data_IF_645016008025
#
_entry.id   IF_645016008025
#
_cell.length_a   1.000
_cell.length_b   1.000
_cell.length_c   1.000
_cell.angle_alpha   90.00
_cell.angle_beta   90.00
_cell.angle_gamma   90.00
#
_symmetry.space_group_name_H-M   'P 1'
#
loop_
_entity.id
_entity.type
_entity.pdbx_description
1 polymer ?
#
# COMPACT_ATOMS: atom_id res chain seq x y z
N UNK A 1 -3.98 5.35 37.16
CA UNK A 1 -5.06 6.82 36.51
C UNK A 1 -4.27 6.93 35.34
N UNK A 2 -5.08 6.64 34.22
CA UNK A 2 -4.75 6.83 32.96
C UNK A 2 -4.63 8.30 32.73
N UNK A 3 -3.44 8.35 31.81
CA UNK A 3 -3.46 9.89 31.29
C UNK A 3 -4.21 10.47 30.43
N UNK A 4 -5.42 10.60 30.62
CA UNK A 4 -6.14 11.43 29.47
C UNK A 4 -5.31 12.19 28.34
N UNK A 5 -4.63 11.68 27.31
CA UNK A 5 -3.97 12.10 26.39
C UNK A 5 -4.85 12.22 25.48
N UNK A 6 -4.86 13.42 24.90
CA UNK A 6 -5.58 14.26 24.37
C UNK A 6 -4.53 14.18 22.73
N UNK A 7 -4.64 13.59 22.00
CA UNK A 7 -3.81 13.39 20.58
C UNK A 7 -4.09 14.82 19.95
N UNK A 8 -3.49 15.60 19.78
CA UNK A 8 -3.11 17.25 19.09
C UNK A 8 -2.39 16.83 17.82
N UNK A 9 -2.64 18.00 17.52
CA UNK A 9 -2.38 18.10 15.64
C UNK A 9 -0.82 17.87 15.44
N UNK A 10 -0.08 18.75 17.07
CA UNK A 10 1.31 18.47 16.65
C UNK A 10 2.06 17.00 16.97
N UNK A 11 1.61 16.48 18.07
CA UNK A 11 1.71 14.89 18.53
C UNK A 11 1.59 14.23 16.81
N UNK A 12 0.82 14.81 15.74
CA UNK A 12 0.53 13.53 14.64
C UNK A 12 1.77 14.03 13.53
N UNK A 13 1.91 15.69 13.33
CA UNK A 13 3.36 15.66 13.04
C UNK A 13 4.24 15.45 13.29
N UNK A 14 4.34 15.41 14.05
CA UNK A 14 5.97 14.93 15.29
C UNK A 14 6.32 13.16 14.98
N UNK A 15 4.92 12.51 15.08
CA UNK A 15 4.95 11.05 15.39
C UNK A 15 5.48 10.80 13.59
N UNK A 16 4.92 11.45 12.38
CA UNK A 16 4.83 11.33 10.96
C UNK A 16 6.19 11.58 10.41
N UNK A 17 6.53 13.12 10.95
CA UNK A 17 8.05 13.71 10.91
C UNK A 17 9.31 12.89 10.78
N UNK A 18 9.26 12.34 12.38
CA UNK A 18 10.32 11.39 13.28
C UNK A 18 10.39 10.34 12.53
N UNK A 19 9.43 9.83 12.25
CA UNK A 19 9.62 8.36 11.62
C UNK A 19 9.91 8.80 10.28
N UNK A 20 10.17 9.53 9.59
CA UNK A 20 10.69 9.92 7.89
C UNK A 20 12.41 10.56 8.81
N UNK A 21 12.75 11.12 9.08
CA UNK A 21 13.51 11.63 10.05
C UNK A 21 14.43 10.46 10.49
N UNK A 22 14.28 9.59 10.79
CA UNK A 22 14.97 8.64 11.70
C UNK A 22 15.31 7.65 10.80
N UNK A 23 14.33 7.76 9.08
CA UNK A 23 14.54 5.92 8.49
C UNK A 23 14.82 6.44 7.36
N UNK A 24 14.73 7.34 6.39
CA UNK A 24 15.40 8.44 5.40
C UNK A 24 16.61 9.18 5.53
N UNK A 25 17.72 9.02 4.17
CA UNK A 25 18.46 9.39 4.42
C UNK A 25 18.49 10.97 3.64
N UNK A 26 17.67 11.76 3.40
CA UNK A 26 16.85 12.85 3.04
C UNK A 26 17.90 13.86 3.77
N UNK A 27 19.37 13.98 4.14
CA UNK A 27 20.10 15.51 4.66
C UNK A 27 19.99 16.52 3.80
N UNK A 28 19.69 17.63 4.26
CA UNK A 28 19.57 18.72 3.45
C UNK A 28 19.80 20.10 4.66
N UNK A 29 21.01 20.89 4.83
CA UNK A 29 21.64 21.48 5.72
C UNK A 29 21.33 22.99 4.84
N UNK A 30 20.66 23.49 4.48
CA UNK A 30 20.29 24.75 3.59
C UNK A 30 19.61 25.72 4.88
N UNK A 31 19.85 27.22 4.52
CA UNK A 31 19.03 28.04 5.15
C UNK A 31 17.39 28.04 5.59
N UNK A 32 17.09 27.75 4.01
CA UNK A 32 15.61 27.45 3.50
C UNK A 32 15.36 26.46 3.32
N UNK A 33 15.83 25.67 3.25
CA UNK A 33 15.64 24.39 2.67
C UNK A 33 16.30 23.27 3.78
N UNK A 34 15.68 22.70 4.79
CA UNK A 34 16.02 21.84 5.44
C UNK A 34 15.43 20.58 4.91
N UNK A 35 15.76 19.92 5.84
CA UNK A 35 15.60 18.44 5.93
C UNK A 35 13.81 18.36 6.53
N UNK A 36 13.86 18.91 7.30
CA UNK A 36 12.37 19.31 8.40
C UNK A 36 11.44 19.93 7.01
N UNK A 37 11.62 20.90 6.33
CA UNK A 37 10.84 21.49 5.52
C UNK A 37 10.43 20.61 4.12
N UNK A 38 11.54 19.71 4.39
CA UNK A 38 11.12 19.06 2.75
C UNK A 38 9.77 17.96 3.21
N UNK A 39 10.64 17.72 3.85
CA UNK A 39 9.27 16.30 4.58
C UNK A 39 7.96 16.68 4.89
N UNK A 40 8.18 17.70 5.85
CA UNK A 40 6.81 18.85 5.95
C UNK A 40 6.12 18.79 4.41
N UNK A 41 6.40 19.81 3.65
CA UNK A 41 6.09 19.82 2.59
C UNK A 41 5.38 18.32 1.62
N UNK A 42 6.70 17.31 2.13
CA UNK A 42 6.25 16.29 1.29
C UNK A 42 4.77 15.57 2.38
N UNK A 43 5.02 15.32 3.59
CA UNK A 43 3.41 14.91 3.94
C UNK A 43 2.26 16.27 3.80
N UNK A 44 2.20 17.42 3.64
CA UNK A 44 1.68 18.38 3.45
C UNK A 44 1.19 17.81 1.92
N UNK A 45 1.72 18.03 1.24
CA UNK A 45 1.38 17.50 -0.49
C UNK A 45 0.37 16.15 -0.32
N UNK A 46 1.40 15.30 0.52
CA UNK A 46 0.68 13.98 0.75
C UNK A 46 -0.28 14.06 1.44
N UNK A 47 -0.76 14.24 2.22
CA UNK A 47 -2.66 14.79 3.21
C UNK A 47 -3.16 15.33 2.51
N UNK A 48 -2.95 16.10 1.05
CA UNK A 48 -4.06 17.33 0.47
C UNK A 48 -4.04 16.25 -0.72
N UNK A 49 -3.10 14.85 -1.12
CA UNK A 49 -3.22 14.52 -2.31
C UNK A 49 -3.09 15.68 -3.66
N UNK A 50 -2.01 16.66 -2.87
CA UNK A 50 -1.44 17.93 -4.18
C UNK A 50 -0.52 17.27 -4.39
N UNK A 51 0.35 18.38 -5.05
CA UNK A 51 1.76 18.08 -5.82
C UNK A 51 2.49 18.86 -4.89
N UNK A 52 4.30 18.94 -4.63
CA UNK A 52 5.13 19.45 -3.45
C UNK A 52 4.91 20.89 -4.06
N UNK A 53 4.67 21.60 -5.77
CA UNK A 53 4.69 23.00 -5.97
C UNK A 53 3.39 23.46 -5.33
N UNK A 54 2.32 23.10 -5.27
CA UNK A 54 0.91 23.67 -4.55
C UNK A 54 1.12 23.36 -3.11
N UNK A 55 1.60 22.79 -2.41
CA UNK A 55 2.11 22.37 -0.98
C UNK A 55 2.59 23.37 -0.47
N UNK A 56 3.96 23.83 -1.49
CA UNK A 56 5.34 24.83 -0.94
C UNK A 56 4.61 25.51 -1.17
N UNK A 57 3.56 26.69 -2.24
CA UNK A 57 3.05 27.61 -2.37
C UNK A 57 2.08 27.93 -1.42
N UNK A 58 1.39 27.24 -0.77
CA UNK A 58 0.69 27.87 0.11
C UNK A 58 1.34 27.96 1.03
N UNK A 59 2.42 27.28 1.56
CA UNK A 59 3.15 27.85 2.77
C UNK A 59 4.06 28.91 2.64
N UNK A 60 4.13 30.00 3.67
CA UNK A 60 5.16 31.58 3.91
C UNK A 60 6.02 30.69 3.68
N UNK A 61 6.88 30.03 5.21
CA UNK A 61 8.51 30.05 5.26
C UNK A 61 8.85 28.63 4.96
N UNK A 62 8.40 28.48 3.89
CA UNK A 62 9.03 27.39 3.23
C UNK A 62 10.34 27.46 1.73
N UNK A 63 10.69 26.34 1.64
CA UNK A 63 11.61 26.72 0.04
C UNK A 63 10.89 26.75 -1.14
N UNK A 64 11.41 27.36 -1.94
CA UNK A 64 11.15 27.21 -3.37
C UNK A 64 10.73 25.63 -4.17
N UNK A 65 9.57 25.83 -4.52
CA UNK A 65 9.35 24.36 -5.14
C UNK A 65 10.10 23.49 -5.96
N UNK A 66 10.61 24.14 -6.81
CA UNK A 66 12.04 23.79 -7.89
C UNK A 66 13.23 23.55 -7.20
N UNK A 67 13.66 23.88 -5.91
CA UNK A 67 14.48 23.24 -5.24
C UNK A 67 14.31 22.08 -4.18
N UNK A 68 13.23 22.52 -4.16
CA UNK A 68 12.64 20.54 -3.59
C UNK A 68 12.73 19.55 -4.47
N UNK A 69 12.28 19.78 -5.56
CA UNK A 69 11.88 19.07 -6.48
C UNK A 69 13.09 18.71 -7.21
N UNK A 70 14.32 19.86 -7.48
CA UNK A 70 15.42 19.02 -7.95
C UNK A 70 16.54 18.35 -7.13
N UNK A 71 16.04 18.89 -5.65
CA UNK A 71 16.78 17.93 -4.19
C UNK A 71 16.13 16.70 -4.47
N UNK A 72 14.92 16.13 -4.47
CA UNK A 72 14.33 15.12 -4.61
C UNK A 72 14.60 14.05 -5.85
N UNK A 73 15.42 14.92 -7.03
CA UNK A 73 15.53 14.09 -8.16
C UNK A 73 16.93 13.59 -7.53
N UNK A 74 17.77 14.52 -7.70
CA UNK A 74 18.93 14.19 -7.05
C UNK A 74 19.78 13.62 -5.78
N UNK A 75 18.87 13.61 -4.65
CA UNK A 75 18.87 12.53 -3.70
C UNK A 75 17.82 11.16 -4.08
N UNK A 76 17.36 10.82 -4.38
CA UNK A 76 16.68 9.77 -5.18
C UNK A 76 17.19 9.13 -6.37
N UNK A 77 18.29 8.62 -6.24
CA UNK A 77 18.56 7.86 -7.38
C UNK A 77 18.33 6.40 -8.16
N UNK A 78 17.77 6.29 -9.46
CA UNK A 78 17.15 5.11 -9.40
C UNK A 78 18.16 3.65 -9.05
N UNK A 79 19.20 4.01 -8.91
CA UNK A 79 20.50 3.07 -8.18
C UNK A 79 20.11 2.23 -6.77
N UNK A 80 19.82 3.75 -6.09
CA UNK A 80 19.68 3.33 -4.78
C UNK A 80 17.83 2.92 -4.24
N UNK A 81 17.41 2.15 -5.27
CA UNK A 81 15.85 2.03 -5.24
C UNK A 81 15.83 0.95 -4.16
N UNK A 82 16.79 -0.20 -4.17
CA UNK A 82 16.63 -1.24 -2.96
C UNK A 82 16.54 -0.63 -1.61
N UNK A 83 17.80 0.39 -1.19
CA UNK A 83 18.03 1.18 0.15
C UNK A 83 17.16 1.55 0.32
N UNK A 84 16.65 2.40 -0.85
CA UNK A 84 15.35 3.81 -0.17
C UNK A 84 14.19 2.24 0.17
N UNK A 85 13.58 1.08 -0.83
CA UNK A 85 12.54 0.20 -0.31
C UNK A 85 13.34 -0.20 1.18
N UNK A 86 14.26 -0.72 1.22
CA UNK A 86 14.75 -0.93 3.00
C UNK A 86 14.34 0.45 3.77
N UNK A 87 14.45 1.69 3.79
CA UNK A 87 14.21 2.79 4.46
C UNK A 87 12.93 2.80 4.71
N UNK A 88 12.04 2.89 3.47
CA UNK A 88 10.36 2.95 3.58
C UNK A 88 9.73 1.78 4.64
N UNK A 89 10.40 0.81 3.96
CA UNK A 89 9.95 -0.98 5.07
C UNK A 89 10.47 -0.22 6.49
N UNK A 90 11.51 -0.27 7.00
CA UNK A 90 11.41 0.18 8.49
C UNK A 90 10.68 1.52 8.94
N UNK A 91 10.55 2.09 8.23
CA UNK A 91 9.76 3.43 8.46
C UNK A 91 8.23 2.80 8.53
N UNK A 92 7.99 2.10 7.78
CA UNK A 92 6.17 1.17 7.98
C UNK A 92 6.20 0.69 9.24
N UNK A 93 7.40 0.08 9.66
CA UNK A 93 7.58 -0.95 11.05
C UNK A 93 7.18 0.14 11.83
N UNK A 94 7.13 1.17 11.84
CA UNK A 94 7.43 2.00 13.47
C UNK A 94 5.91 1.99 13.76
N UNK A 95 4.85 1.60 12.65
CA UNK A 95 3.70 1.65 12.99
C UNK A 95 3.08 0.23 13.49
N UNK A 96 3.63 -0.37 14.35
CA UNK A 96 3.60 -1.76 14.28
C UNK A 96 3.00 -1.34 15.86
N UNK A 97 1.48 -2.00 16.41
CA UNK A 97 1.73 -1.74 17.79
C UNK A 97 2.50 -2.57 18.88
N UNK A 98 2.77 -2.39 19.82
CA UNK A 98 3.88 -3.45 21.18
C UNK A 98 2.99 -4.62 21.00
N UNK A 99 2.24 -4.51 21.30
CA UNK A 99 1.06 -5.86 21.47
C UNK A 99 1.11 -6.83 20.30
N UNK A 100 1.61 -6.53 18.95
CA UNK A 100 1.40 -6.94 18.10
C UNK A 100 2.04 -8.20 17.54
N UNK A 101 3.71 -7.97 17.84
CA UNK A 101 4.68 -9.04 17.86
C UNK A 101 3.82 -10.30 18.38
N UNK A 102 4.68 -11.49 17.63
CA UNK A 102 4.42 -12.75 18.42
C UNK A 102 3.29 -13.49 18.72
N UNK A 103 2.27 -12.27 18.10
CA UNK A 103 0.57 -13.18 18.02
C UNK A 103 0.74 -13.82 16.55
N UNK A 104 -0.56 -14.63 16.42
CA UNK A 104 -1.03 -14.74 15.00
C UNK A 104 -1.70 -13.58 14.49
N UNK A 105 -1.21 -13.47 12.78
CA UNK A 105 -1.56 -12.26 11.66
C UNK A 105 -2.26 -13.51 10.63
N UNK A 106 -2.75 -12.37 10.04
CA UNK A 106 -3.07 -12.90 8.56
C UNK A 106 -2.84 -11.68 7.89
N UNK A 107 -2.28 -12.42 6.28
CA UNK A 107 -1.50 -11.61 5.22
C UNK A 107 -2.58 -11.86 4.31
N UNK A 108 -2.30 -10.33 3.42
CA UNK A 108 -2.91 -10.35 2.09
C UNK A 108 -1.51 -9.58 0.95
N UNK A 109 -1.06 -10.52 0.12
CA UNK A 109 -0.33 -10.18 -1.02
C UNK A 109 -1.00 -9.32 -2.21
N UNK A 110 -0.78 -8.56 -2.69
CA UNK A 110 -1.14 -8.16 -4.06
C UNK A 110 0.11 -6.99 -4.57
N UNK A 111 -0.28 -6.87 -6.06
CA UNK A 111 0.55 -6.13 -6.88
C UNK A 111 -0.05 -4.70 -7.08
N UNK A 112 0.37 -3.69 -7.22
CA UNK A 112 0.03 -2.54 -7.47
C UNK A 112 0.73 -1.64 -8.71
N UNK A 113 0.09 -1.44 -9.75
CA UNK A 113 0.44 -1.07 -10.83
C UNK A 113 0.70 0.53 -11.00
N UNK A 114 1.39 1.12 -11.22
CA UNK A 114 1.21 2.77 -11.46
C UNK A 114 1.60 2.94 -12.76
N UNK A 115 0.36 3.84 -13.21
CA UNK A 115 0.85 4.24 -14.99
C UNK A 115 2.51 5.18 -14.84
N UNK A 116 3.22 4.53 -15.59
CA UNK A 116 4.36 5.38 -16.22
C UNK A 116 4.00 6.15 -17.43
N UNK A 117 4.22 7.15 -18.23
CA UNK A 117 4.37 8.04 -19.09
C UNK A 117 5.94 8.50 -19.69
N UNK A 118 6.57 8.12 -19.13
CA UNK A 118 8.11 8.74 -19.27
C UNK A 118 9.02 8.41 -20.84
N UNK A 119 9.71 8.87 -21.40
CA UNK A 119 10.44 7.98 -22.44
C UNK A 119 10.99 6.88 -21.72
N UNK A 120 11.13 5.84 -22.52
CA UNK A 120 11.49 3.81 -22.12
C UNK A 120 12.99 4.08 -22.50
N UNK A 121 13.75 4.91 -23.26
CA UNK A 121 14.96 4.52 -23.36
C UNK A 121 15.95 4.95 -21.73
N UNK A 122 16.49 3.95 -21.38
CA UNK A 122 16.74 4.08 -20.05
C UNK A 122 16.21 3.48 -18.80
N UNK A 123 14.82 2.97 -19.25
CA UNK A 123 13.79 2.95 -18.44
C UNK A 123 13.27 1.81 -17.91
N UNK A 124 13.28 0.93 -19.26
CA UNK A 124 13.17 -0.67 -19.60
C UNK A 124 13.35 -1.17 -18.14
N UNK A 125 14.56 -1.27 -17.66
CA UNK A 125 15.13 -2.02 -16.64
C UNK A 125 14.37 -2.38 -15.09
N UNK A 126 13.68 -0.66 -15.13
CA UNK A 126 12.91 -0.22 -13.97
C UNK A 126 11.33 -0.42 -13.84
N UNK A 127 10.75 -0.16 -15.28
CA UNK A 127 9.18 -0.32 -15.18
C UNK A 127 9.17 -1.70 -16.05
N UNK A 128 7.46 -2.29 -15.43
CA UNK A 128 7.07 -3.47 -15.92
C UNK A 128 6.03 -3.33 -17.03
N UNK A 129 6.01 -4.28 -17.93
CA UNK A 129 4.87 -4.05 -19.19
C UNK A 129 3.60 -4.71 -18.21
N UNK A 130 2.82 -4.44 -18.90
CA UNK A 130 1.69 -5.09 -18.83
C UNK A 130 0.32 -4.45 -19.59
N UNK A 131 -0.89 -5.10 -19.87
CA UNK A 131 -2.34 -4.60 -20.19
C UNK A 131 -2.53 -3.55 -20.25
N UNK A 132 -2.82 -2.72 -21.50
CA UNK A 132 -3.31 -0.95 -21.79
C UNK A 132 -4.30 -0.92 -20.20
N UNK A 133 -3.61 0.40 -18.84
CA UNK A 133 -4.19 0.96 -18.74
C UNK A 133 -4.06 2.20 -18.53
N UNK A 134 -5.06 3.12 -18.63
CA UNK A 134 -4.82 5.03 -18.60
C UNK A 134 -4.18 5.52 -19.70
N UNK A 135 -3.92 4.55 -21.14
CA UNK A 135 -3.35 5.08 -21.88
C UNK A 135 -1.73 4.65 -21.97
N UNK A 136 -1.38 3.73 -20.98
CA UNK A 136 -0.02 3.21 -21.01
C UNK A 136 0.11 1.69 -21.19
N UNK A 137 0.98 1.42 -21.58
CA UNK A 137 1.24 -0.17 -21.30
C UNK A 137 2.75 -0.44 -20.73
N UNK A 138 2.78 0.43 -19.85
CA UNK A 138 4.60 0.73 -18.61
C UNK A 138 3.74 1.33 -17.36
N UNK A 139 4.50 0.12 -16.35
CA UNK A 139 4.09 0.97 -14.86
C UNK A 139 4.84 0.92 -13.94
N UNK A 140 5.44 1.49 -13.47
CA UNK A 140 6.22 0.90 -11.76
C UNK A 140 5.07 0.18 -11.07
N UNK A 141 5.69 -1.20 -11.21
CA UNK A 141 4.98 -1.91 -10.33
C UNK A 141 5.45 -2.40 -8.55
N UNK A 142 4.84 -2.29 -7.66
CA UNK A 142 5.10 -2.33 -6.57
C UNK A 142 4.36 -3.79 -6.05
N UNK A 143 4.90 -4.37 -5.22
CA UNK A 143 3.74 -5.38 -4.45
C UNK A 143 4.24 -5.19 -3.14
N UNK A 144 3.30 -5.78 -2.32
CA UNK A 144 2.93 -5.13 -0.66
C UNK A 144 2.41 -6.28 -0.20
N UNK A 145 2.38 -6.53 1.38
CA UNK A 145 1.98 -7.42 2.10
C UNK A 145 1.43 -6.66 3.29
N UNK A 146 -0.11 -6.69 3.50
CA UNK A 146 -0.86 -6.22 3.85
C UNK A 146 -1.23 -6.97 4.98
N UNK A 147 -0.89 -6.59 6.54
CA UNK A 147 -0.77 -7.81 7.60
C UNK A 147 -2.49 -6.78 8.30
N UNK A 148 -3.06 -8.23 8.77
CA UNK A 148 -4.63 -7.92 8.94
C UNK A 148 -4.62 -8.86 10.76
N UNK A 149 -4.46 -7.63 11.94
CA UNK A 149 -4.58 -7.99 12.79
C UNK A 149 -5.58 -7.34 14.01
N UNK A 150 -6.47 -8.62 14.75
CA UNK A 150 -7.74 -7.64 14.76
C UNK A 150 -8.44 -6.69 14.35
N UNK A 151 -8.92 -5.25 15.01
CA UNK A 151 -8.66 -3.96 13.86
C UNK A 151 -8.30 -3.34 13.20
N UNK A 152 -6.99 -3.74 13.66
CA UNK A 152 -5.37 -3.32 12.98
C UNK A 152 -5.58 -3.72 11.25
N UNK A 153 -4.76 -2.79 10.43
CA UNK A 153 -4.41 -2.75 9.07
C UNK A 153 -3.28 -2.48 9.05
N UNK A 154 -2.32 -3.10 8.16
CA UNK A 154 -0.77 -2.07 8.19
C UNK A 154 -0.65 -2.41 6.76
N UNK A 155 0.15 -1.81 6.08
CA UNK A 155 0.84 -2.29 5.06
C UNK A 155 2.50 -2.14 5.83
N UNK A 156 3.28 -3.65 5.75
CA UNK A 156 4.09 -3.92 6.16
C UNK A 156 5.42 -4.19 5.59
N UNK A 157 5.60 -4.71 4.32
CA UNK A 157 6.04 -5.13 3.34
C UNK A 157 5.98 -4.39 1.94
N UNK A 158 7.05 -3.31 2.02
CA UNK A 158 7.30 -3.12 -0.24
C UNK A 158 8.45 -3.59 -0.63
N UNK A 159 7.65 -3.85 -2.32
CA UNK A 159 8.84 -4.24 -3.03
C UNK A 159 8.77 -3.74 -4.36
N UNK A 160 9.66 -2.85 -4.64
CA UNK A 160 9.48 -2.12 -5.61
C UNK A 160 10.10 -3.35 -7.15
N UNK A 161 8.87 -4.05 -7.98
CA UNK A 161 9.39 -4.91 -8.73
C UNK A 161 9.98 -4.88 -10.01
N UNK A 162 11.41 -5.20 -10.07
CA UNK A 162 11.65 -5.05 -11.57
C UNK A 162 11.54 -6.04 -12.37
N UNK A 163 11.67 -5.72 -13.56
CA UNK A 163 10.72 -6.54 -14.95
C UNK A 163 11.26 -8.38 -15.11
N UNK A 164 12.17 -8.64 -14.46
CA UNK A 164 13.47 -9.99 -14.39
C UNK A 164 12.82 -10.56 -12.92
N UNK A 165 11.71 -10.42 -12.37
CA UNK A 165 11.07 -10.68 -11.10
C UNK A 165 10.29 -11.42 -11.39
N UNK A 166 10.68 -12.81 -10.59
CA UNK A 166 9.31 -13.72 -10.82
C UNK A 166 8.26 -13.30 -9.52
N UNK A 167 7.03 -13.59 -9.43
CA UNK A 167 6.17 -13.85 -8.37
C UNK A 167 6.35 -14.85 -7.11
N UNK A 168 7.32 -15.74 -7.57
CA UNK A 168 7.52 -16.47 -6.07
C UNK A 168 8.68 -15.71 -5.45
N UNK A 169 9.70 -15.49 -6.26
CA UNK A 169 10.72 -14.68 -5.63
C UNK A 169 10.53 -13.31 -4.73
N UNK A 170 9.30 -12.33 -5.21
CA UNK A 170 8.95 -11.76 -4.82
C UNK A 170 7.94 -12.12 -3.30
N UNK A 171 7.30 -13.17 -3.41
CA UNK A 171 6.64 -13.80 -2.49
C UNK A 171 7.37 -13.93 -1.21
N UNK A 172 8.67 -15.27 -1.76
CA UNK A 172 9.84 -15.19 -0.64
C UNK A 172 10.57 -14.01 -0.03
N UNK A 173 10.53 -12.49 -0.33
CA UNK A 173 11.20 -11.28 -0.26
C UNK A 173 10.14 -10.92 1.09
N UNK A 174 9.06 -10.87 0.48
CA UNK A 174 7.61 -10.24 1.46
C UNK A 174 7.64 -11.08 2.83
N UNK A 175 7.50 -12.42 2.93
CA UNK A 175 7.39 -13.15 3.51
C UNK A 175 8.41 -13.12 4.50
N UNK A 176 9.45 -13.23 3.89
CA UNK A 176 11.16 -12.94 4.84
C UNK A 176 11.18 -11.80 5.80
N UNK A 177 10.90 -10.63 5.16
CA UNK A 177 10.66 -9.12 5.22
C UNK A 177 9.74 -9.02 7.00
N UNK A 178 8.76 -10.10 6.82
CA UNK A 178 6.89 -9.78 7.40
C UNK A 178 7.66 -10.93 8.97
N UNK A 179 8.86 -11.75 8.28
CA UNK A 179 9.65 -12.67 9.60
C UNK A 179 10.61 -11.93 10.43
N UNK A 180 10.98 -11.00 9.63
CA UNK A 180 12.22 -10.05 10.11
C UNK A 180 11.64 -9.35 11.49
N UNK A 181 10.39 -8.88 10.98
CA UNK A 181 9.51 -7.77 12.19
C UNK A 181 9.13 -8.66 13.12
N UNK A 182 9.46 -9.75 13.29
CA UNK A 182 9.08 -10.35 14.68
C UNK A 182 7.76 -10.93 14.97
N UNK A 183 6.72 -10.90 13.93
CA UNK A 183 5.55 -10.93 13.72
C UNK A 183 5.43 -12.62 13.74
N UNK A 184 4.16 -12.68 14.80
CA UNK A 184 4.19 -14.12 14.91
C UNK A 184 3.55 -15.23 13.69
N UNK A 185 2.53 -16.69 13.73
CA UNK A 185 2.72 -17.49 12.95
C UNK A 185 1.57 -16.68 11.49
N UNK A 186 1.49 -16.98 10.63
CA UNK A 186 0.89 -16.64 9.33
C UNK A 186 -0.51 -16.99 9.76
N UNK A 187 -1.83 -17.18 10.05
CA UNK A 187 -3.00 -17.92 10.11
C UNK A 187 -2.95 -18.38 9.21
N UNK A 188 -3.23 -17.93 7.95
CA UNK A 188 -4.03 -17.93 6.15
C UNK A 188 -3.05 -16.48 5.74
N UNK A 189 -2.37 -16.81 4.62
CA UNK A 189 -1.99 -15.80 3.33
C UNK A 189 -3.23 -16.40 2.43
N UNK A 190 -3.30 -14.13 2.39
CA UNK A 190 -4.57 -14.59 0.66
C UNK A 190 -3.51 -13.85 -0.45
N UNK A 191 -3.67 -14.79 -1.58
CA UNK A 191 -3.14 -13.93 -2.37
C UNK A 191 -3.72 -14.09 -3.60
N UNK A 192 -3.47 -13.29 -4.67
CA UNK A 192 -4.00 -12.84 -5.84
C UNK A 192 -4.26 -13.66 -7.32
N UNK A 193 -4.57 -13.62 -8.02
CA UNK A 193 -4.47 -14.92 -9.19
C UNK A 193 -3.33 -14.45 -9.69
N UNK A 194 -2.52 -13.64 -9.57
CA UNK A 194 -1.30 -13.39 -9.84
C UNK A 194 0.15 -14.06 -9.61
N UNK A 195 -0.56 -14.78 -8.57
CA UNK A 195 0.29 -15.97 -7.34
C UNK A 195 0.06 -17.20 -7.83
N UNK A 196 -1.14 -17.46 -8.92
CA UNK A 196 -1.22 -18.69 -9.07
C UNK A 196 -0.92 -19.87 -10.18
N UNK A 197 0.55 -19.80 -9.11
CA UNK A 197 1.59 -20.92 -10.50
C UNK A 197 1.98 -21.76 -9.46
N UNK A 198 2.63 -23.12 -9.84
CA UNK A 198 2.80 -24.14 -9.18
C UNK A 198 3.75 -24.13 -8.30
N UNK A 199 4.59 -23.35 -8.99
CA UNK A 199 6.22 -22.89 -8.02
C UNK A 199 5.77 -22.66 -7.08
N UNK A 200 4.73 -21.70 -6.35
CA UNK A 200 4.29 -21.05 -5.45
C UNK A 200 3.55 -22.17 -4.64
N UNK A 201 2.74 -22.92 -5.11
CA UNK A 201 1.70 -23.86 -4.44
C UNK A 201 2.96 -24.61 -3.70
N UNK A 202 3.61 -25.05 -4.17
CA UNK A 202 4.49 -26.27 -4.21
C UNK A 202 5.73 -25.51 -3.11
N UNK A 203 5.87 -24.62 -3.01
CA UNK A 203 6.61 -23.85 -2.06
C UNK A 203 5.93 -23.86 -0.67
N UNK A 204 4.57 -23.01 -0.86
CA UNK A 204 3.63 -22.77 0.41
C UNK A 204 3.37 -24.20 1.18
N UNK A 205 2.88 -25.55 0.49
CA UNK A 205 3.09 -26.75 0.45
C UNK A 205 4.68 -27.77 1.52
N UNK A 206 5.31 -27.39 1.14
CA UNK A 206 6.84 -27.71 1.57
C UNK A 206 6.79 -26.62 3.07
N UNK A 207 6.45 -25.43 2.93
CA UNK A 207 6.68 -24.84 4.37
C UNK A 207 5.36 -24.93 5.42
N UNK A 208 4.51 -25.80 5.10
CA UNK A 208 2.63 -26.34 5.11
C UNK A 208 2.39 -24.61 6.03
N UNK A 209 2.42 -23.79 4.98
CA UNK A 209 1.99 -22.41 5.07
C UNK A 209 -0.14 -22.38 4.57
N UNK A 210 -0.53 -22.33 5.78
CA UNK A 210 -1.91 -22.11 5.00
C UNK A 210 -1.80 -20.85 4.09
N UNK A 211 -2.96 -21.28 2.93
CA UNK A 211 -2.85 -20.14 2.37
C UNK A 211 -4.59 -20.66 1.20
N UNK A 212 -4.94 -18.80 0.89
CA UNK A 212 -5.62 -19.63 -0.27
C UNK A 212 -5.47 -18.97 -1.33
N UNK A 213 -5.18 -18.96 -2.80
CA UNK A 213 -4.89 -18.03 -3.46
C UNK A 213 -6.30 -18.15 -4.77
N UNK A 214 -6.71 -16.97 -5.52
CA UNK A 214 -7.72 -16.85 -6.40
C UNK A 214 -6.80 -17.70 -7.80
N UNK A 215 -7.72 -18.85 -8.44
CA UNK A 215 -7.60 -19.50 -9.01
C UNK A 215 -7.78 -19.44 -10.67
N UNK A 216 -7.37 -18.61 -11.68
CA UNK A 216 -8.04 -18.09 -12.35
C UNK A 216 -8.70 -19.04 -13.67
N UNK A 217 -9.87 -19.30 -13.82
CA UNK A 217 -10.98 -20.41 -14.57
C UNK A 217 -10.34 -19.94 -16.25
N UNK A 218 -9.23 -21.08 -16.29
CA UNK A 218 -8.95 -21.25 -17.81
C UNK A 218 -9.04 -22.68 -18.68
N UNK A 219 -9.36 -22.60 -19.33
CA UNK A 219 -9.50 -23.68 -20.94
C UNK A 219 -10.90 -22.90 -21.30
N UNK A 220 -10.90 -23.90 -22.63
CA UNK A 220 -12.69 -23.46 -23.59
C UNK A 220 -13.32 -24.53 -22.99
N UNK A 221 -13.14 -26.11 -23.00
CA UNK A 221 -13.54 -27.30 -22.70
C UNK A 221 -12.83 -28.04 -21.89
N UNK A 222 -12.12 -27.53 -21.08
CA UNK A 222 -11.15 -28.25 -19.94
C UNK A 222 -10.35 -27.29 -19.07
N UNK A 223 -9.42 -27.75 -18.46
CA UNK A 223 -8.35 -27.21 -17.34
C UNK A 223 -9.46 -26.55 -16.01
N UNK A 224 -9.46 -25.83 -15.61
CA UNK A 224 -10.35 -24.83 -14.10
C UNK A 224 -11.60 -24.91 -14.51
N UNK A 225 -11.78 -24.61 -15.73
CA UNK A 225 -13.19 -24.35 -16.49
C UNK A 225 -14.07 -25.53 -16.32
N UNK A 226 -13.52 -26.39 -16.93
CA UNK A 226 -14.34 -28.15 -16.50
C UNK A 226 -14.79 -28.17 -15.24
N UNK A 227 -14.01 -27.58 -14.21
CA UNK A 227 -14.51 -27.83 -13.03
C UNK A 227 -15.93 -27.05 -12.53
N UNK A 228 -16.14 -25.96 -13.03
CA UNK A 228 -17.39 -24.99 -13.34
C UNK A 228 -18.71 -25.57 -13.38
N UNK A 229 -18.79 -26.65 -13.08
CA UNK A 229 -20.51 -27.45 -13.47
C UNK A 229 -20.99 -27.71 -12.02
N UNK A 230 -22.13 -28.18 -12.35
CA UNK A 230 -23.38 -28.13 -11.50
C UNK A 230 -24.41 -27.30 -10.50
N UNK A 231 -24.97 -26.88 -9.91
CA UNK A 231 -25.68 -26.05 -8.78
C UNK A 231 -25.12 -25.80 -7.71
N UNK A 232 -24.22 -26.62 -6.91
CA UNK A 232 -23.74 -26.48 -5.64
C UNK A 232 -22.20 -26.03 -5.88
N UNK A 233 -21.31 -25.61 -4.40
CA UNK A 233 -20.17 -25.09 -4.28
C UNK A 233 -19.22 -26.20 -3.76
N UNK A 234 -18.19 -26.82 -4.30
CA UNK A 234 -17.82 -28.04 -3.59
C UNK A 234 -16.59 -27.87 -3.45
N UNK A 235 -15.09 -28.76 -3.39
CA UNK A 235 -14.27 -28.84 -3.02
C UNK A 235 -13.81 -30.01 -4.17
N UNK A 236 -12.93 -30.02 -4.88
CA UNK A 236 -12.03 -31.38 -5.54
C UNK A 236 -10.59 -31.22 -5.47
N UNK A 237 -9.97 -32.52 -5.61
CA UNK A 237 -8.30 -32.01 -5.90
C UNK A 237 -8.33 -32.05 -7.46
N UNK A 238 -6.88 -31.50 -7.48
CA UNK A 238 -6.41 -30.91 -9.45
C UNK A 238 -5.63 -31.34 -9.24
N UNK A 239 -5.02 -31.44 -10.60
CA UNK A 239 -3.76 -32.13 -11.05
C UNK A 239 -3.48 -30.93 -11.77
N UNK A 240 -2.13 -30.08 -12.09
CA UNK A 240 -2.00 -29.16 -13.29
C UNK A 240 -1.20 -29.96 -13.72
N UNK A 241 -0.87 -29.10 -15.20
CA UNK A 241 0.06 -29.57 -16.21
C UNK A 241 1.04 -30.19 -16.49
N UNK A 242 2.01 -29.39 -15.32
CA UNK A 242 3.02 -30.29 -14.61
C UNK A 242 3.18 -31.18 -13.80
N UNK A 243 2.06 -31.81 -13.36
CA UNK A 243 1.89 -32.81 -12.45
C UNK A 243 1.61 -32.29 -11.04
N UNK A 244 1.52 -31.21 -10.61
CA UNK A 244 1.62 -30.49 -9.36
C UNK A 244 0.33 -30.18 -9.01
N UNK A 245 -0.40 -30.89 -7.77
CA UNK A 245 -1.74 -31.50 -7.17
C UNK A 245 -1.87 -30.10 -6.27
N UNK A 246 -3.38 -29.93 -6.24
CA UNK A 246 -3.89 -28.97 -5.19
C UNK A 246 -4.94 -28.77 -5.32
N UNK A 247 -5.72 -28.90 -3.84
CA UNK A 247 -7.27 -28.56 -3.36
C UNK A 247 -7.76 -27.33 -4.22
N UNK A 248 -8.63 -28.06 -5.21
CA UNK A 248 -9.61 -26.82 -5.36
C UNK A 248 -10.89 -26.52 -4.61
N UNK A 249 -10.77 -25.54 -3.61
CA UNK A 249 -12.41 -24.57 -3.81
C UNK A 249 -13.31 -24.06 -4.86
N UNK A 250 -14.40 -24.85 -4.73
CA UNK A 250 -15.05 -24.11 -6.20
C UNK A 250 -16.00 -23.66 -6.09
N UNK A 251 -16.62 -22.21 -5.61
CA UNK A 251 -18.07 -21.64 -4.92
C UNK A 251 -18.40 -20.84 -6.35
N UNK A 252 -20.19 -21.40 -6.14
CA UNK A 252 -20.79 -21.57 -6.91
C UNK A 252 -21.58 -19.74 -6.15
N UNK A 253 -21.67 -18.71 -6.95
CA UNK A 253 -22.55 -18.04 -6.80
C UNK A 253 -24.19 -17.26 -7.64
N UNK A 254 -24.58 -16.78 -7.35
CA UNK A 254 -25.91 -15.81 -8.30
C UNK A 254 -25.81 -14.39 -8.17
N UNK A 255 -24.98 -14.04 -9.67
CA UNK A 255 -25.41 -12.57 -9.52
C UNK A 255 -26.43 -11.84 -10.52
N UNK A 256 -26.64 -10.78 -10.54
CA UNK A 256 -27.71 -10.43 -11.56
C UNK A 256 -26.84 -10.17 -12.85
N UNK A 257 -27.15 -9.94 -14.23
CA UNK A 257 -27.01 -9.97 -15.22
C UNK A 257 -27.24 -8.39 -15.37
N UNK A 258 -27.17 -7.82 -16.79
CA UNK A 258 -27.41 -6.58 -17.15
C UNK A 258 -28.52 -6.69 -17.56
N UNK A 259 -29.62 -7.58 -17.37
CA UNK A 259 -31.07 -7.69 -17.51
C UNK A 259 -31.40 -7.62 -16.24
N UNK A 260 -31.05 -7.68 -15.14
CA UNK A 260 -31.50 -8.58 -14.07
C UNK A 260 -31.50 -9.73 -13.64
N UNK A 261 -31.51 -10.32 -14.84
CA UNK A 261 -31.59 -12.14 -14.60
C UNK A 261 -30.40 -12.81 -13.51
N UNK A 262 -30.72 -13.55 -13.08
CA UNK A 262 -29.44 -14.38 -12.30
C UNK A 262 -29.03 -15.23 -12.82
N UNK A 263 -27.55 -14.90 -13.15
CA UNK A 263 -26.69 -15.97 -14.18
C UNK A 263 -25.73 -16.47 -12.48
N UNK A 264 -25.54 -18.00 -13.06
CA UNK A 264 -24.49 -18.29 -11.78
C UNK A 264 -22.86 -17.70 -12.85
N UNK A 265 -22.33 -17.38 -11.54
CA UNK A 265 -20.98 -17.21 -11.70
C UNK A 265 -19.83 -18.18 -10.38
N UNK A 266 -18.83 -18.63 -11.19
CA UNK A 266 -17.96 -19.95 -10.48
C UNK A 266 -17.05 -18.70 -9.80
N UNK A 267 -16.12 -18.93 -8.78
CA UNK A 267 -14.80 -18.38 -7.97
C UNK A 267 -13.89 -19.75 -7.73
N UNK A 268 -12.74 -19.93 -8.41
CA UNK A 268 -11.91 -20.43 -8.27
C UNK A 268 -10.90 -20.46 -7.02
N UNK A 269 -10.33 -21.19 -6.00
CA UNK A 269 -9.44 -20.71 -5.34
C UNK A 269 -8.56 -22.32 -5.13
N UNK A 270 -7.70 -22.06 -4.84
CA UNK A 270 -6.14 -23.00 -4.53
C UNK A 270 -6.46 -22.99 -3.10
N UNK A 271 -6.60 -24.13 -2.42
CA UNK A 271 -6.41 -24.00 -0.80
C UNK A 271 -5.60 -24.81 -0.71
N UNK A 272 -4.38 -25.08 0.25
CA UNK A 272 -3.43 -24.83 1.01
C UNK A 272 -3.11 -25.37 2.44
N UNK A 273 -3.07 -26.51 3.25
CA UNK A 273 -3.21 -26.47 4.29
C UNK A 273 -4.42 -25.58 5.34
N UNK A 274 -5.47 -25.72 4.69
CA UNK A 274 -6.80 -25.62 5.01
C UNK A 274 -7.96 -26.46 4.83
N UNK A 275 -8.21 -27.31 6.12
CA UNK A 275 -9.66 -28.29 6.08
C UNK A 275 -10.53 -26.98 5.80
N UNK A 276 -11.33 -26.40 4.76
CA UNK A 276 -12.40 -25.34 4.54
C UNK A 276 -13.57 -25.51 3.57
N UNK A 277 -14.39 -25.30 3.97
CA UNK A 277 -15.78 -25.39 3.23
C UNK A 277 -15.77 -24.33 1.57
N UNK A 278 -15.83 -24.06 0.88
CA UNK A 278 -16.10 -23.26 -0.60
C UNK A 278 -16.69 -22.19 0.30
N UNK A 279 -17.73 -22.27 0.69
CA UNK A 279 -18.26 -20.88 1.25
C UNK A 279 -17.34 -20.25 2.43
N UNK A 280 -16.87 -20.74 3.34
CA UNK A 280 -15.90 -20.47 4.44
C UNK A 280 -14.35 -19.83 4.04
N UNK A 281 -14.30 -20.59 2.91
CA UNK A 281 -12.73 -20.07 1.91
C UNK A 281 -13.14 -18.56 1.19
N UNK A 282 -14.18 -18.83 0.71
CA UNK A 282 -14.58 -17.30 0.01
C UNK A 282 -15.05 -16.32 0.90
N UNK A 283 -15.57 -16.60 2.36
CA UNK A 283 -15.86 -15.57 2.82
C UNK A 283 -14.72 -14.83 3.46
N UNK A 284 -13.39 -15.94 4.09
CA UNK A 284 -12.19 -15.57 4.45
C UNK A 284 -11.40 -15.03 3.55
N UNK A 285 -11.61 -15.24 2.13
CA UNK A 285 -10.56 -14.81 1.17
C UNK A 285 -11.41 -12.93 1.02
N UNK A 286 -12.47 -12.58 1.22
CA UNK A 286 -13.07 -11.75 1.26
C UNK A 286 -12.34 -10.70 2.16
N UNK A 287 -11.30 -10.91 2.79
CA UNK A 287 -10.38 -10.29 3.99
C UNK A 287 -9.32 -9.71 3.32
N UNK A 288 -8.86 -10.46 2.52
CA UNK A 288 -8.21 -9.77 1.22
C UNK A 288 -8.49 -8.68 0.38
N UNK A 289 -9.95 -7.81 0.45
CA UNK A 289 -10.20 -6.71 -0.20
C UNK A 289 -9.78 -5.63 0.90
N UNK A 290 -9.39 -5.88 2.12
CA UNK A 290 -8.69 -5.06 2.87
C UNK A 290 -7.74 -4.27 2.40
N UNK A 291 -6.82 -4.97 1.37
CA UNK A 291 -5.61 -4.34 0.66
C UNK A 291 -6.04 -3.15 -0.59
N UNK A 292 -7.19 -3.89 -1.39
CA UNK A 292 -7.94 -2.64 -2.14
C UNK A 292 -8.60 -1.86 -1.70
N UNK A 293 -9.10 -1.46 -0.05
CA UNK A 293 -9.30 -0.22 0.77
C UNK A 293 -8.15 0.72 1.41
N UNK A 294 -7.17 -0.33 1.58
CA UNK A 294 -5.59 0.54 1.71
C UNK A 294 -5.20 1.10 0.33
N UNK A 295 -5.18 0.33 -0.65
CA UNK A 295 -4.43 1.34 -2.17
C UNK A 295 -5.88 2.33 -2.32
N UNK A 296 -7.50 2.60 -1.53
CA UNK A 296 -8.38 3.34 -2.04
C UNK A 296 -7.93 4.66 -0.89
N UNK A 297 -7.66 4.08 0.59
CA UNK A 297 -6.89 5.57 0.88
C UNK A 297 -5.70 5.78 1.02
N UNK A 298 -4.91 4.98 0.15
CA UNK A 298 -3.62 5.55 -0.55
C UNK A 298 -3.50 6.35 -1.64
N UNK A 299 -4.67 6.66 -2.67
CA UNK A 299 -4.86 7.09 -3.64
C UNK A 299 -5.62 9.00 -2.94
N UNK A 300 -6.00 9.35 -2.08
CA UNK A 300 -6.26 10.03 -0.92
C UNK A 300 -5.13 10.79 0.30
N UNK A 301 -4.23 10.27 -0.17
CA UNK A 301 -2.81 10.63 0.50
C UNK A 301 -1.79 10.43 -0.13
N UNK A 302 -1.61 10.31 -1.29
CA UNK A 302 -0.46 10.14 -2.25
C UNK A 302 -0.56 12.08 -2.65
N UNK A 303 1.00 12.32 -2.71
CA UNK A 303 1.53 13.55 -3.32
C UNK A 303 1.51 13.41 -4.72
N UNK A 304 1.18 14.23 -5.70
CA UNK A 304 0.50 13.87 -7.33
C UNK A 304 2.19 14.75 -7.71
N UNK A 305 2.34 13.94 -8.73
CA UNK A 305 3.83 14.27 -9.41
C UNK A 305 3.94 13.99 -10.59
N UNK A 306 4.34 14.68 -11.62
CA UNK A 306 4.83 14.45 -13.15
C UNK A 306 6.16 13.77 -12.86
N UNK A 307 7.16 14.11 -12.26
CA UNK A 307 8.08 13.46 -12.48
C UNK A 307 8.76 11.58 -13.12
N UNK A 308 9.65 11.69 -14.07
CA UNK A 308 10.00 10.76 -14.77
C UNK A 308 10.67 9.48 -13.72
N UNK A 309 11.28 10.46 -12.48
CA UNK A 309 12.22 9.71 -11.84
C UNK A 309 11.25 8.52 -11.19
N UNK A 310 11.57 7.00 -11.28
CA UNK A 310 10.85 6.00 -10.78
C UNK A 310 10.83 6.10 -8.58
N UNK A 311 12.47 6.17 -8.87
CA UNK A 311 12.39 6.31 -7.08
C UNK A 311 11.92 7.58 -6.49
N UNK A 312 11.58 9.20 -6.80
CA UNK A 312 10.64 9.67 -6.42
C UNK A 312 9.23 9.24 -6.18
N UNK A 313 8.69 8.25 -7.32
CA UNK A 313 7.13 7.75 -7.42
C UNK A 313 6.91 6.72 -6.64
N UNK A 314 8.38 6.46 -6.52
CA UNK A 314 8.59 4.97 -5.11
C UNK A 314 8.00 5.78 -4.01
N UNK A 315 9.21 6.59 -3.28
CA UNK A 315 9.51 7.27 -2.14
C UNK A 315 7.75 8.10 -2.23
N UNK A 316 7.25 8.93 -3.01
CA UNK A 316 6.07 9.42 -2.47
C UNK A 316 4.83 8.45 -2.10
N UNK A 317 4.53 7.34 -3.15
CA UNK A 317 4.00 6.37 -2.61
C UNK A 317 3.83 5.62 -1.48
N UNK A 318 5.46 5.88 -1.38
CA UNK A 318 5.66 4.63 0.27
C UNK A 318 5.33 6.06 1.27
N UNK A 319 5.35 7.35 1.20
CA UNK A 319 5.02 8.17 2.21
C UNK A 319 3.24 8.23 2.38
N UNK A 320 2.46 7.78 1.65
CA UNK A 320 1.00 7.94 1.43
C UNK A 320 1.14 6.43 2.04
N UNK A 321 1.31 5.77 1.64
CA UNK A 321 1.70 3.95 2.64
C UNK A 321 1.51 4.69 3.85
N UNK A 322 2.89 4.90 4.07
CA UNK A 322 3.19 5.50 5.89
C UNK A 322 1.91 6.80 6.87
N UNK A 323 1.48 7.37 5.92
CA UNK A 323 0.41 8.14 6.47
C UNK A 323 -0.91 7.12 6.99
N UNK A 324 -1.26 6.63 5.76
CA UNK A 324 -2.36 5.48 6.00
C UNK A 324 -2.24 4.30 7.45
N UNK A 325 -0.44 3.92 7.65
CA UNK A 325 0.10 3.09 8.76
C UNK A 325 -0.19 4.28 9.92
N UNK A 326 0.44 5.15 10.07
CA UNK A 326 0.77 6.26 10.96
C UNK A 326 -1.33 6.37 11.66
N UNK A 327 -2.02 6.57 10.43
CA UNK A 327 -3.47 6.62 11.16
C UNK A 327 -3.80 5.67 11.72
N UNK A 328 -3.56 4.62 11.26
CA UNK A 328 -4.40 3.25 11.84
C UNK A 328 -3.35 2.76 13.23
N UNK A 329 -2.15 3.24 13.55
CA UNK A 329 -1.49 3.02 14.53
C UNK A 329 -2.14 3.96 15.58
N UNK A 330 -1.96 5.60 15.12
CA UNK A 330 -2.46 6.46 16.16
C UNK A 330 -4.11 6.24 16.58
N UNK A 331 -4.81 5.71 15.64
CA UNK A 331 -6.51 5.35 15.92
C UNK A 331 -6.77 4.22 17.18
N UNK A 332 -5.69 2.95 16.83
CA UNK A 332 -5.33 2.18 17.61
C UNK A 332 -4.67 2.59 19.30
N UNK A 333 -4.29 3.14 19.03
CA UNK A 333 -3.42 3.76 20.44
C UNK A 333 -4.42 5.15 21.31
N UNK A 334 -4.75 5.48 20.57
CA UNK A 334 -5.70 6.61 21.35
C UNK A 334 -7.45 6.71 21.38
N UNK A 335 -7.47 6.25 20.14
CA UNK A 335 -9.30 6.07 20.37
C UNK A 335 -9.91 4.25 20.68
N UNK A 336 -9.00 4.21 21.97
CA UNK A 336 -9.58 2.90 22.73
C UNK A 336 -10.79 3.09 23.28
N UNK A 337 -12.17 1.93 23.23
CA UNK A 337 -13.02 1.72 23.54
C UNK A 337 -13.23 1.50 24.90
N UNK A 338 -13.13 1.89 26.66
CA UNK A 338 -13.15 1.41 27.43
C UNK A 338 -14.24 0.70 27.79
N UNK A 339 -14.19 -0.35 27.46
CA UNK A 339 -14.99 -1.45 27.70
C UNK A 339 -14.34 -2.81 28.61
N UNK A 340 -15.07 -3.48 28.88
CA UNK A 340 -14.40 -4.96 29.67
C UNK A 340 -13.89 -5.88 28.18
N UNK A 341 -12.88 -6.85 28.60
CA UNK A 341 -12.48 -8.02 27.15
C UNK A 341 -11.47 -7.15 26.19
N UNK A 342 -11.35 -7.62 25.01
CA UNK A 342 -10.58 -7.56 24.14
C UNK A 342 -10.58 -6.34 23.58
N UNK A 343 -9.10 -5.41 23.64
CA UNK A 343 -9.60 -3.93 23.06
C UNK A 343 -10.05 -3.74 21.27
N UNK A 344 -10.93 -2.77 22.20
CA UNK A 344 -11.72 -2.59 20.61
C UNK A 344 -11.32 -0.88 20.45
N UNK A 345 -11.51 -0.36 19.20
CA UNK A 345 -11.22 0.80 18.87
C UNK A 345 -12.78 1.40 18.38
N UNK A 346 -13.02 2.94 18.78
CA UNK A 346 -14.04 3.25 18.25
C UNK A 346 -13.73 4.23 17.16
N UNK A 347 -14.18 3.73 15.98
CA UNK A 347 -13.91 3.95 14.27
C UNK A 347 -13.88 5.82 14.49
N UNK A 348 -15.19 6.20 15.17
CA UNK A 348 -15.65 7.44 14.93
C UNK A 348 -15.06 8.41 15.38
N UNK A 349 -13.72 8.19 16.21
CA UNK A 349 -13.11 9.42 17.00
C UNK A 349 -12.07 9.71 16.29
N UNK A 350 -10.99 9.47 15.35
CA UNK A 350 -10.11 9.58 14.75
C UNK A 350 -10.18 8.63 13.12
N UNK A 351 -11.11 9.68 12.64
CA UNK A 351 -11.30 9.28 11.00
C UNK A 351 -10.24 9.64 10.43
N UNK A 352 -10.14 9.06 9.33
CA UNK A 352 -8.91 9.42 8.20
C UNK A 352 -9.00 10.89 8.09
N UNK A 353 -10.07 11.45 7.08
CA UNK A 353 -9.78 12.71 6.71
C UNK A 353 -9.69 14.00 8.08
N UNK A 354 -9.94 13.57 9.61
CA UNK A 354 -9.84 14.31 10.61
C UNK A 354 -7.96 14.00 10.81
N UNK A 355 -7.65 13.26 11.12
CA UNK A 355 -5.91 12.85 10.86
C UNK A 355 -5.21 13.95 10.03
N UNK A 356 -5.69 13.38 8.52
CA UNK A 356 -5.20 13.67 7.50
C UNK A 356 -5.48 15.91 7.57
N UNK A 357 -6.20 16.26 7.83
CA UNK A 357 -6.58 17.87 8.35
C UNK A 357 -6.26 18.18 9.62
N UNK A 358 -5.74 17.29 10.79
CA UNK A 358 -5.22 17.73 11.88
C UNK A 358 -3.06 18.05 11.21
N UNK A 359 -3.58 16.71 10.40
CA UNK A 359 -1.73 16.49 10.11
C UNK A 359 -1.05 18.54 9.56
N UNK A 360 -2.37 18.53 8.25
CA UNK A 360 -2.11 19.61 7.67
C UNK A 360 -2.04 20.85 8.60
N UNK A 361 -2.55 21.20 9.65
CA UNK A 361 -2.98 22.77 10.27
C UNK A 361 -1.58 22.60 11.19
N UNK A 362 -1.10 21.30 11.34
CA UNK A 362 0.29 21.58 12.13
C UNK A 362 1.24 22.42 11.39
N UNK A 363 1.10 21.52 10.06
CA UNK A 363 2.24 21.96 9.03
C UNK A 363 2.61 23.18 9.23
N UNK A 364 0.75 23.89 8.58
CA UNK A 364 0.32 25.29 8.39
C UNK A 364 0.71 26.19 9.82
N UNK A 365 0.46 25.69 10.98
CA UNK A 365 0.89 26.08 12.06
C UNK A 365 2.67 26.29 12.12
N UNK A 366 3.25 25.86 12.04
CA UNK A 366 4.69 25.60 11.72
C UNK A 366 4.91 26.78 10.75
N UNK A 367 4.70 26.80 9.78
CA UNK A 367 5.06 27.38 8.54
C UNK A 367 4.59 28.85 7.76
N UNK A 368 3.27 28.96 8.41
CA UNK A 368 2.41 29.80 8.36
C UNK A 368 1.62 29.93 6.53
N UNK A 369 0.59 30.26 6.44
CA UNK A 369 -0.38 29.89 5.72
C UNK A 369 -0.64 31.15 4.60
N UNK A 370 -0.04 31.17 3.23
CA UNK A 370 -0.30 32.13 2.54
C UNK A 370 -1.84 33.11 1.88
N UNK A 371 -2.43 33.29 2.63
CA UNK A 371 -3.19 34.04 2.77
C UNK A 371 -4.05 35.27 1.41
N UNK A 372 -2.99 35.97 1.13
CA UNK A 372 -3.50 36.33 -0.19
C UNK A 372 -2.67 36.55 -1.51
N UNK A 373 -2.88 36.70 -2.44
CA UNK A 373 -2.25 36.51 -3.97
C UNK A 373 -2.43 37.75 -4.49
N UNK A 374 -0.42 38.57 -4.36
CA UNK A 374 -0.31 39.70 -5.13
C UNK A 374 -0.73 40.03 -6.15
N UNK A 375 -1.46 40.76 -6.84
CA UNK A 375 -2.20 41.38 -7.99
C UNK A 375 -0.77 41.35 -8.53
N UNK A 376 -1.01 41.18 -10.26
CA UNK A 376 -0.30 41.47 -11.22
C UNK A 376 0.52 42.43 -11.31
N UNK A 377 1.90 43.19 -11.46
CA UNK A 377 2.44 44.12 -12.13
C UNK A 377 1.94 44.67 -13.64
N UNK A 378 1.07 45.16 -13.39
CA UNK A 378 1.28 46.08 -15.07
C UNK A 378 2.72 45.97 -15.71
N UNK A 379 2.56 45.28 -16.85
CA UNK A 379 3.77 45.59 -18.01
C UNK A 379 4.52 47.21 -17.36
N UNK A 380 5.51 47.12 -16.70
CA UNK A 380 5.89 48.60 -16.72
C UNK A 380 6.13 49.13 -18.50
N UNK A 381 5.06 50.20 -18.38
CA UNK A 381 5.44 50.84 -20.39
C UNK A 381 7.07 51.10 -20.22
N UNK A 382 7.65 50.48 -21.55
CA UNK A 382 8.59 50.63 -21.86
C UNK A 382 8.64 52.15 -22.49
N UNK A 383 8.86 53.14 -22.25
CA UNK A 383 9.01 54.41 -22.75
C UNK A 383 10.08 54.44 -23.60
N UNK A 384 10.67 54.06 -24.59
CA UNK A 384 11.51 54.23 -25.66
C UNK A 384 11.57 56.14 -25.89
#
# INVERSE_FOLDING_TARGET
MIPQYELKAEDIRAYTLNILKDHTKLEVAGYRCTTEVILDVLLKASAESSSVEAASHDLQDTADSNTIREYLNTALEIQALREQENEMNAALAECIPKSMPRTRVEVAIDFHDEPFYGKQSGLREVTCSGQAKKGTTHFIRIASAYVIWRQVRLTLALRYVLPDENALGILKILLKRLQELGLGEIRVLYLDKGFASTQIIDHLKERKQPAIIACPIRGKDGGTRALCQGRKSYRTDYTFTDGTQATLALKATLVPDRSGKRRRKWLAFIVIELDWTPEKVHHEYRRRFGIECSYRLLRRVRAMTTSRNPAVRFFLLAVGMLLVNAWVFLRWEFARLLAPGLRRVDESRLRFHRFTRLLIRAIEDVYGVVMAVPAGQSPQSVIY
#
